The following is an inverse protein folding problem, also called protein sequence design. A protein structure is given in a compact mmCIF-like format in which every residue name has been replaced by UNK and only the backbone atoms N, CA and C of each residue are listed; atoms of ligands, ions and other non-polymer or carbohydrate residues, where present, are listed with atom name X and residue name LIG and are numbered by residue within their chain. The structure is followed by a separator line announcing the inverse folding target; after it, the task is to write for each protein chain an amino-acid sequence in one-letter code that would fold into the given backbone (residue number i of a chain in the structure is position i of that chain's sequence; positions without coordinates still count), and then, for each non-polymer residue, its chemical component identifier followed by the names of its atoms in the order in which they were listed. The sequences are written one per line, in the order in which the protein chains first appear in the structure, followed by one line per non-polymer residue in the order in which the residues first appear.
data_IF_891755254273
#
_entry.id   IF_891755254273
#
_cell.length_a   1.000
_cell.length_b   1.000
_cell.length_c   1.000
_cell.angle_alpha   90.00
_cell.angle_beta   90.00
_cell.angle_gamma   90.00
#
_symmetry.space_group_name_H-M   'P 1'
#
loop_
_entity.id
_entity.type
_entity.pdbx_description
1 polymer ?
#
# COMPACT_ATOMS: atom_id res chain seq x y z
N UNK A 1 18.89 43.92 18.67
CA UNK A 1 19.07 43.39 16.89
C UNK A 1 18.32 41.87 16.87
N UNK A 2 17.51 41.79 15.79
CA UNK A 2 16.76 40.97 15.72
C UNK A 2 17.31 39.90 14.81
N UNK A 3 17.48 38.42 15.73
CA UNK A 3 17.26 37.25 15.29
C UNK A 3 16.12 37.12 14.66
N UNK A 4 15.75 36.80 13.86
CA UNK A 4 14.67 36.81 13.15
C UNK A 4 14.74 35.21 12.45
N UNK A 5 14.59 34.01 13.41
CA UNK A 5 14.87 32.56 12.58
C UNK A 5 13.54 32.54 11.56
N UNK A 6 14.36 32.66 10.32
CA UNK A 6 13.71 32.54 9.10
C UNK A 6 13.02 30.54 9.34
N UNK A 7 11.92 30.66 9.82
CA UNK A 7 11.25 29.34 9.60
C UNK A 7 10.64 29.64 8.03
N UNK A 8 11.32 29.20 6.93
CA UNK A 8 11.01 28.83 5.60
C UNK A 8 10.32 27.77 6.23
N UNK A 9 8.98 28.20 6.20
CA UNK A 9 7.92 26.78 6.15
C UNK A 9 8.34 26.58 4.23
N UNK A 10 8.64 24.98 4.14
CA UNK A 10 8.94 24.75 2.89
C UNK A 10 7.30 24.16 2.77
N UNK A 11 6.43 25.13 2.45
CA UNK A 11 5.21 25.01 2.06
C UNK A 11 5.25 24.26 0.85
N UNK A 12 5.42 22.93 0.11
CA UNK A 12 5.03 21.93 -0.40
C UNK A 12 3.51 21.86 0.13
N UNK A 13 2.75 22.26 -0.97
CA UNK A 13 1.12 22.03 -1.04
C UNK A 13 1.27 20.91 -2.00
N UNK A 14 2.04 19.89 -1.49
CA UNK A 14 2.11 18.66 -2.88
C UNK A 14 0.97 17.92 -3.22
N UNK A 15 0.71 18.31 -4.26
CA UNK A 15 0.02 16.73 -5.14
C UNK A 15 0.00 15.32 -4.42
N UNK A 16 0.53 15.48 -3.16
CA UNK A 16 1.81 14.21 -3.15
C UNK A 16 0.42 13.54 -2.22
N UNK A 17 0.96 11.85 -1.78
CA UNK A 17 -0.10 11.04 -0.89
C UNK A 17 0.23 11.53 0.34
N UNK A 18 -1.26 11.70 0.88
CA UNK A 18 -1.07 11.65 2.33
C UNK A 18 -1.87 10.37 3.30
N UNK A 19 -1.47 9.84 4.29
CA UNK A 19 -2.28 9.24 4.98
C UNK A 19 -4.03 9.12 4.83
N UNK A 20 -4.58 10.00 4.32
CA UNK A 20 -6.05 10.10 4.21
C UNK A 20 -6.28 9.85 3.10
N UNK A 21 -5.55 9.74 1.80
CA UNK A 21 -5.47 9.04 0.55
C UNK A 21 -4.87 8.28 0.51
N UNK A 22 -3.59 7.98 1.24
CA UNK A 22 -3.47 6.34 0.91
C UNK A 22 -4.37 5.59 1.93
N UNK A 23 -5.25 5.57 2.43
CA UNK A 23 -6.04 5.15 3.21
C UNK A 23 -7.29 4.82 2.29
N UNK A 24 -7.65 5.80 1.70
CA UNK A 24 -8.46 5.92 0.83
C UNK A 24 -8.12 5.08 -0.51
N UNK A 25 -7.34 4.62 -0.46
CA UNK A 25 -6.66 3.86 -2.04
C UNK A 25 -6.37 2.29 -1.72
N UNK A 26 -5.89 2.13 -0.30
CA UNK A 26 -6.05 1.14 0.06
C UNK A 26 -7.51 0.43 0.58
N UNK A 27 -8.20 1.18 0.81
CA UNK A 27 -9.75 0.88 0.88
C UNK A 27 -10.40 0.61 -0.48
N UNK A 28 -9.80 0.55 -1.74
CA UNK A 28 -10.29 0.27 -3.02
C UNK A 28 -9.75 -0.72 -3.58
N UNK A 29 -8.82 -1.77 -2.81
CA UNK A 29 -8.21 -2.90 -3.06
C UNK A 29 -9.08 -3.83 -3.80
N UNK A 30 -10.49 -3.73 -3.92
CA UNK A 30 -11.30 -4.63 -4.53
C UNK A 30 -12.04 -4.32 -6.08
N UNK A 31 -12.05 -4.74 -6.85
CA UNK A 31 -12.90 -4.92 -8.01
C UNK A 31 -14.39 -4.98 -8.15
N UNK A 32 -14.99 -4.56 -8.50
CA UNK A 32 -16.72 -4.82 -8.50
C UNK A 32 -17.24 -6.25 -8.37
N UNK A 33 -16.20 -7.26 -8.62
CA UNK A 33 -16.11 -8.30 -8.80
C UNK A 33 -15.79 -9.17 -7.38
N UNK A 34 -15.47 -8.54 -6.75
CA UNK A 34 -14.81 -8.97 -5.27
C UNK A 34 -13.49 -9.50 -5.15
N UNK A 35 -12.57 -9.47 -6.45
CA UNK A 35 -11.40 -9.92 -6.29
C UNK A 35 -10.43 -9.09 -5.89
N UNK A 36 -9.22 -9.54 -5.12
CA UNK A 36 -8.50 -8.53 -5.03
C UNK A 36 -7.31 -8.29 -6.52
N UNK A 37 -7.52 -6.39 -6.52
CA UNK A 37 -6.66 -5.95 -7.74
C UNK A 37 -5.62 -5.09 -7.07
N UNK A 38 -4.66 -5.09 -7.02
CA UNK A 38 -3.74 -4.36 -7.08
C UNK A 38 -2.75 -3.16 -7.62
N UNK A 39 -3.85 -2.93 -9.08
CA UNK A 39 -3.23 -2.29 -10.36
C UNK A 39 -3.41 -0.95 -10.33
N UNK A 40 -4.21 -0.33 -9.13
CA UNK A 40 -4.43 0.92 -9.04
C UNK A 40 -3.33 1.22 -8.04
N UNK A 41 -3.20 0.17 -7.07
CA UNK A 41 -1.75 1.34 -5.70
C UNK A 41 -0.58 0.97 -6.58
N UNK A 42 -0.17 -0.17 -7.69
CA UNK A 42 1.16 -0.07 -8.27
C UNK A 42 1.48 1.39 -8.96
N UNK A 43 1.17 2.00 -9.61
CA UNK A 43 1.51 3.21 -9.68
C UNK A 43 2.20 3.91 -9.07
N UNK A 44 1.83 3.97 -7.61
CA UNK A 44 2.21 4.81 -6.83
C UNK A 44 3.43 4.47 -5.95
N UNK A 45 4.33 3.32 -6.85
CA UNK A 45 5.29 3.23 -5.92
C UNK A 45 6.45 3.18 -6.61
N UNK A 46 7.90 3.01 -6.18
CA UNK A 46 9.23 3.97 -6.72
C UNK A 46 9.46 2.53 -7.37
N UNK A 47 10.04 2.83 -8.62
CA UNK A 47 10.58 1.49 -9.64
C UNK A 47 11.75 0.57 -8.77
N UNK A 48 12.27 1.40 -7.76
CA UNK A 48 13.25 0.69 -6.73
C UNK A 48 12.69 0.36 -5.63
N UNK A 49 11.71 -0.16 -5.15
CA UNK A 49 10.77 -0.29 -4.22
C UNK A 49 11.40 -1.46 -3.33
N UNK A 50 12.36 -1.25 -2.01
CA UNK A 50 12.41 -1.97 -1.17
C UNK A 50 11.10 -2.82 0.12
N UNK A 51 10.58 -3.82 -0.65
CA UNK A 51 9.64 -4.22 0.37
C UNK A 51 10.26 -5.76 1.22
N UNK A 52 9.69 -5.89 2.47
CA UNK A 52 10.40 -6.58 3.16
C UNK A 52 9.15 -7.13 4.45
N UNK A 53 8.68 -8.58 4.24
CA UNK A 53 8.08 -8.68 5.54
C UNK A 53 9.01 -10.01 6.58
N UNK A 54 8.11 -11.33 6.64
CA UNK A 54 8.78 -11.76 7.86
C UNK A 54 9.69 -13.41 7.17
N UNK A 55 9.22 -13.45 5.60
CA UNK A 55 9.20 -14.82 5.13
C UNK A 55 10.26 -14.04 3.66
N UNK A 56 10.30 -12.86 3.41
CA UNK A 56 11.24 -12.74 2.35
C UNK A 56 11.51 -10.98 2.03
N UNK A 57 12.56 -10.75 1.37
CA UNK A 57 12.75 -9.14 0.87
C UNK A 57 12.96 -9.23 -0.67
N UNK A 58 12.43 -8.13 -1.18
CA UNK A 58 11.94 -7.95 -2.47
C UNK A 58 12.74 -6.44 -3.25
N UNK A 59 13.27 -6.62 -3.77
CA UNK A 59 14.15 -5.11 -4.70
C UNK A 59 13.64 -4.83 -6.11
N UNK A 60 12.89 -3.73 -5.66
CA UNK A 60 12.50 -3.33 -7.63
C UNK A 60 11.07 -3.61 -7.85
N UNK A 61 10.75 -3.09 -9.13
CA UNK A 61 9.32 -3.13 -8.94
C UNK A 61 8.72 -4.78 -9.80
N UNK A 62 9.56 -4.97 -10.05
CA UNK A 62 9.17 -6.15 -10.95
C UNK A 62 8.69 -7.37 -10.32
N UNK A 63 9.96 -7.81 -9.09
CA UNK A 63 9.85 -8.73 -8.09
C UNK A 63 8.31 -8.49 -7.27
N UNK A 64 8.52 -7.37 -7.09
CA UNK A 64 6.77 -6.41 -6.21
C UNK A 64 5.67 -6.52 -7.07
N UNK A 65 5.84 -6.30 -8.51
CA UNK A 65 3.98 -7.20 -9.31
C UNK A 65 4.16 -8.30 -9.23
N UNK A 66 5.17 -9.32 -9.67
CA UNK A 66 5.36 -10.71 -9.25
C UNK A 66 4.86 -11.30 -8.07
N UNK A 67 4.99 -10.70 -6.79
CA UNK A 67 4.24 -11.13 -5.34
C UNK A 67 3.18 -10.70 -5.43
N UNK A 68 2.71 -9.68 -5.86
CA UNK A 68 0.96 -9.02 -5.82
C UNK A 68 0.14 -10.13 -6.79
N UNK A 69 0.74 -10.31 -7.80
CA UNK A 69 0.19 -11.40 -8.80
C UNK A 69 -0.13 -12.37 -8.14
N UNK A 70 0.78 -13.27 -7.63
CA UNK A 70 1.02 -14.78 -7.00
C UNK A 70 -0.31 -14.38 -5.96
N UNK A 71 -0.50 -13.29 -5.23
CA UNK A 71 -0.99 -13.00 -4.27
C UNK A 71 -2.76 -12.95 -4.65
N UNK A 72 -2.84 -12.50 -5.90
CA UNK A 72 -4.43 -11.97 -6.02
C UNK A 72 -4.76 -13.49 -6.84
N UNK A 73 -3.73 -14.63 -7.36
CA UNK A 73 -4.21 -15.58 -8.20
C UNK A 73 -4.57 -16.41 -7.27
N UNK A 74 -3.79 -17.15 -6.18
CA UNK A 74 -4.14 -17.56 -4.87
C UNK A 74 -5.34 -17.56 -4.06
N UNK A 75 -6.24 -15.91 -4.15
CA UNK A 75 -6.97 -15.72 -3.20
C UNK A 75 -8.15 -15.88 -4.25
N UNK A 76 -8.80 -16.64 -3.23
CA UNK A 76 -10.26 -16.53 -3.89
C UNK A 76 -11.39 -15.26 -3.51
N UNK A 77 -11.39 -14.65 -2.22
CA UNK A 77 -11.84 -13.41 -1.78
C UNK A 77 -10.70 -12.94 -0.56
N UNK A 78 -10.22 -11.97 -0.96
CA UNK A 78 -9.17 -10.66 0.01
C UNK A 78 -10.54 -9.68 0.56
N UNK A 79 -10.31 -9.80 1.88
CA UNK A 79 -10.39 -8.53 2.52
C UNK A 79 -9.30 -7.46 3.24
N UNK A 80 -9.54 -6.37 2.84
CA UNK A 80 -8.35 -6.02 3.62
C UNK A 80 -9.43 -4.51 4.18
N UNK A 81 -8.98 -4.48 5.85
CA UNK A 81 -9.89 -3.44 6.53
C UNK A 81 -8.41 -2.42 7.35
N UNK A 82 -8.61 -1.19 6.90
CA UNK A 82 -7.96 -0.15 7.63
C UNK A 82 -7.94 -0.11 8.96
N UNK A 83 -7.14 -0.23 9.89
CA UNK A 83 -7.35 -0.07 11.09
C UNK A 83 -7.19 1.15 11.40
N UNK A 84 -5.80 1.55 11.06
CA UNK A 84 -5.09 3.12 11.37
C UNK A 84 -4.68 3.34 10.37
N UNK A 85 -3.99 4.79 10.00
CA UNK A 85 -3.06 5.38 8.98
C UNK A 85 -3.06 6.74 9.82
N UNK A 86 -1.24 7.07 9.94
CA UNK A 86 -0.51 7.66 10.90
C UNK A 86 0.21 8.37 9.67
N UNK A 87 0.43 9.87 9.32
CA UNK A 87 1.67 10.09 9.14
C UNK A 87 2.63 11.13 9.65
N UNK A 88 3.69 10.95 9.71
CA UNK A 88 4.75 12.04 10.18
C UNK A 88 5.74 12.24 9.36
N UNK A 89 6.02 13.70 8.43
CA UNK A 89 6.58 14.01 7.63
C UNK A 89 6.45 13.24 6.03
N UNK A 90 7.35 12.75 5.69
CA UNK A 90 6.93 11.58 4.43
C UNK A 90 7.20 10.32 4.70
N UNK A 91 6.74 9.88 6.15
CA UNK A 91 6.36 8.31 6.49
C UNK A 91 5.12 8.26 6.64
N UNK A 92 4.11 7.19 6.35
CA UNK A 92 3.10 6.74 6.79
C UNK A 92 2.98 5.27 7.38
N UNK A 93 2.44 5.12 8.48
CA UNK A 93 2.02 3.88 9.13
C UNK A 93 0.56 3.53 8.64
N UNK A 94 0.76 2.25 7.73
CA UNK A 94 -0.60 1.56 8.09
C UNK A 94 -0.82 0.52 9.05
N UNK A 95 -1.77 0.18 9.90
CA UNK A 95 -2.22 -0.95 10.13
C UNK A 95 -3.10 -1.11 9.49
N UNK A 96 -3.44 -2.72 9.78
CA UNK A 96 -4.32 -3.31 8.51
C UNK A 96 -4.79 -5.02 8.97
N UNK A 97 -6.07 -5.41 8.91
CA UNK A 97 -6.18 -6.65 9.06
C UNK A 97 -6.62 -6.95 7.51
N UNK A 98 -5.66 -8.04 7.47
CA UNK A 98 -6.11 -8.79 6.24
C UNK A 98 -6.48 -10.11 6.45
N UNK A 99 -7.90 -10.68 5.77
CA UNK A 99 -8.36 -12.01 5.79
C UNK A 99 -8.82 -13.02 3.87
N UNK A 100 -7.37 -13.57 3.84
CA UNK A 100 -7.46 -14.57 3.08
C UNK A 100 -8.70 -15.89 2.70
N UNK A 101 -9.46 -15.67 1.94
CA UNK A 101 -10.16 -17.03 1.68
C UNK A 101 -9.50 -17.56 0.43
N UNK A 102 -8.96 -18.93 0.19
CA UNK A 102 -7.90 -19.28 -0.05
C UNK A 102 -9.35 -20.42 -0.98
N UNK A 103 -9.00 -20.61 -2.07
CA UNK A 103 -9.84 -21.54 -3.29
C UNK A 103 -9.77 -22.78 -2.75
N UNK A 104 -10.73 -23.46 -2.14
CA UNK A 104 -10.91 -24.83 -1.62
C UNK A 104 -10.66 -25.69 -2.44
N UNK A 105 -9.54 -26.43 -3.03
CA UNK A 105 -9.36 -27.59 -4.10
C UNK A 105 -10.75 -28.30 -4.08
N UNK A 106 -10.96 -28.69 -5.18
CA UNK A 106 -12.04 -29.79 -5.26
C UNK A 106 -11.60 -30.97 -4.50
N UNK A 107 -11.96 -31.66 -3.63
CA UNK A 107 -11.19 -33.34 -3.26
C UNK A 107 -11.29 -33.96 -4.35
N UNK A 108 -10.42 -34.55 -4.85
CA UNK A 108 -10.03 -35.74 -5.94
C UNK A 108 -10.91 -37.02 -5.51
#
# INVERSE_FOLDING_TARGET
MSDEFREQENSSAGTGLNADSLKELWSKTYNTEGKPDWSHILPWYDDNIFFRDSIQELHGIEDFKAMTRRLTDRSKDLSMKIVRCVQQDRDIFIEWEMTIKFKKNPSS
#
